data_IF_967493378734
#
_entry.id   IF_967493378734
#
_cell.length_a   1.000
_cell.length_b   1.000
_cell.length_c   1.000
_cell.angle_alpha   90.00
_cell.angle_beta   90.00
_cell.angle_gamma   90.00
#
_symmetry.space_group_name_H-M   'P 1'
#
loop_
_entity.id
_entity.type
_entity.pdbx_description
1 polymer ?
#
# COMPACT_ATOMS: atom_id res chain seq x y z
N UNK A 1 -27.48 0.46 -7.01
CA UNK A 1 -27.57 -0.93 -6.14
C UNK A 1 -26.34 -0.62 -5.16
N UNK A 2 -25.20 -0.51 -5.18
CA UNK A 2 -24.44 -0.80 -4.09
C UNK A 2 -24.55 0.45 -3.40
N UNK A 3 -24.53 1.59 -3.38
CA UNK A 3 -25.25 3.20 -2.42
C UNK A 3 -26.51 2.99 -1.89
N UNK A 4 -27.71 2.25 -2.41
CA UNK A 4 -28.60 2.25 -2.33
C UNK A 4 -29.12 1.26 -0.94
N UNK A 5 -28.27 0.56 -0.05
CA UNK A 5 -28.03 0.36 0.86
C UNK A 5 -27.19 0.90 1.94
N UNK A 6 -26.56 1.98 1.45
CA UNK A 6 -26.19 3.12 2.65
C UNK A 6 -26.85 4.11 2.76
N UNK A 7 -28.28 4.05 2.77
CA UNK A 7 -29.01 4.92 3.10
C UNK A 7 -29.07 5.47 4.75
N UNK A 8 -28.49 6.21 5.24
CA UNK A 8 -28.26 6.32 6.70
C UNK A 8 -27.68 5.33 7.45
N UNK A 9 -26.49 4.61 7.01
CA UNK A 9 -26.42 3.85 8.12
C UNK A 9 -25.10 4.65 9.03
N UNK A 10 -24.81 4.51 10.18
CA UNK A 10 -23.63 5.48 11.20
C UNK A 10 -23.03 4.16 11.32
N UNK A 11 -21.53 4.50 10.92
CA UNK A 11 -20.33 4.35 10.59
C UNK A 11 -19.79 3.96 12.58
N UNK A 12 -19.52 2.41 12.62
CA UNK A 12 -19.12 1.62 13.98
C UNK A 12 -17.81 1.81 14.03
N UNK A 13 -17.41 1.38 13.01
CA UNK A 13 -15.52 0.90 13.10
C UNK A 13 -15.08 1.03 11.80
N UNK A 14 -14.08 1.50 11.99
CA UNK A 14 -12.98 1.17 10.36
C UNK A 14 -11.90 0.32 11.21
N UNK A 15 -11.94 -1.02 10.08
CA UNK A 15 -10.62 -1.58 10.39
C UNK A 15 -9.46 -1.50 9.05
N UNK A 16 -7.97 -0.93 9.49
CA UNK A 16 -7.44 -1.24 8.36
C UNK A 16 -6.37 -2.52 8.47
N UNK A 17 -6.16 -2.68 7.25
CA UNK A 17 -5.65 -3.97 6.61
C UNK A 17 -4.21 -3.86 6.17
N UNK A 18 -3.22 -4.38 6.55
CA UNK A 18 -2.06 -3.91 6.33
C UNK A 18 -1.59 -2.48 6.48
N UNK A 19 -2.16 -2.34 7.42
CA UNK A 19 -2.08 -0.30 7.49
C UNK A 19 -0.35 0.24 7.41
N UNK A 20 -0.53 1.42 6.98
CA UNK A 20 0.60 2.13 6.40
C UNK A 20 1.60 2.12 7.91
N UNK A 21 3.12 1.95 7.71
CA UNK A 21 3.65 1.48 9.46
C UNK A 21 4.26 2.19 9.32
N UNK A 22 4.33 3.13 10.53
CA UNK A 22 4.51 4.48 11.59
C UNK A 22 5.53 3.77 11.96
N UNK A 23 7.02 5.03 12.22
CA UNK A 23 7.88 4.55 12.80
C UNK A 23 7.89 4.59 14.65
N UNK A 24 6.44 5.12 14.85
CA UNK A 24 5.66 4.92 16.84
C UNK A 24 5.09 4.14 16.74
N UNK A 25 4.63 2.95 15.55
CA UNK A 25 3.87 2.34 16.41
C UNK A 25 2.45 2.31 15.73
N UNK A 26 2.07 3.51 15.72
CA UNK A 26 0.86 3.77 15.35
C UNK A 26 0.37 3.92 13.81
N UNK A 27 0.08 2.34 13.52
CA UNK A 27 0.14 1.78 12.11
C UNK A 27 -1.27 2.36 11.85
N UNK A 28 -1.09 3.23 10.10
CA UNK A 28 -1.54 3.85 9.43
C UNK A 28 -2.89 4.38 9.30
N UNK A 29 -2.20 5.34 10.71
CA UNK A 29 -3.00 6.83 10.75
C UNK A 29 -1.64 7.98 10.31
N UNK A 30 -2.20 8.48 9.28
CA UNK A 30 -0.66 9.59 8.99
C UNK A 30 -1.19 11.07 8.67
N UNK A 31 -0.96 11.60 9.86
CA UNK A 31 -1.38 12.99 10.08
C UNK A 31 -2.90 13.15 10.38
N UNK A 32 -3.87 13.16 8.93
CA UNK A 32 -5.33 13.30 9.22
C UNK A 32 -5.80 11.86 8.32
N UNK A 33 -4.67 11.60 7.63
CA UNK A 33 -4.75 10.49 6.53
C UNK A 33 -5.20 9.08 7.13
N UNK A 34 -6.19 8.26 7.09
CA UNK A 34 -5.73 6.71 6.66
C UNK A 34 -5.30 5.86 5.78
N UNK A 35 -4.22 5.34 5.92
CA UNK A 35 -3.72 5.10 4.68
C UNK A 35 -3.24 3.08 5.07
N UNK A 36 -3.89 2.05 4.34
CA UNK A 36 -3.86 1.25 4.51
C UNK A 36 -3.43 0.10 3.11
N UNK A 37 -3.51 -1.13 2.75
CA UNK A 37 -3.55 -2.03 1.87
C UNK A 37 -5.19 -2.61 1.67
N UNK A 38 -5.42 -2.81 2.81
CA UNK A 38 -7.14 -3.37 2.48
C UNK A 38 -8.12 -2.14 3.80
N UNK A 39 -9.19 -1.52 2.92
CA UNK A 39 -10.01 -0.86 4.51
C UNK A 39 -11.09 -1.79 4.65
N UNK A 40 -11.56 -2.04 6.06
CA UNK A 40 -13.53 -2.40 6.21
C UNK A 40 -13.98 -1.29 7.14
N UNK A 41 -15.03 -0.96 6.56
CA UNK A 41 -15.86 0.25 7.07
C UNK A 41 -17.17 -0.36 7.24
N UNK A 42 -17.27 -0.64 8.62
CA UNK A 42 -18.06 -1.33 9.66
C UNK A 42 -19.63 -0.50 9.71
N UNK A 43 -20.68 -0.48 9.26
CA UNK A 43 -22.23 0.01 9.36
C UNK A 43 -22.63 -0.64 10.25
N UNK A 44 -23.93 -0.44 10.67
CA UNK A 44 -25.06 -0.76 11.32
C UNK A 44 -25.00 -2.46 10.91
N UNK A 45 -25.42 -2.84 9.48
CA UNK A 45 -25.46 -3.87 9.66
C UNK A 45 -24.47 -4.66 7.97
N UNK A 46 -24.38 -3.81 7.65
CA UNK A 46 -23.25 -3.88 6.45
C UNK A 46 -21.74 -3.60 6.77
N UNK A 47 -21.21 -4.04 5.67
CA UNK A 47 -19.31 -3.51 5.50
C UNK A 47 -19.21 -3.68 4.69
N UNK A 48 -18.59 -2.25 4.49
CA UNK A 48 -17.83 -2.09 2.81
C UNK A 48 -16.34 -2.33 3.16
N UNK A 49 -15.64 -3.63 1.88
CA UNK A 49 -14.61 -3.90 2.06
C UNK A 49 -13.83 -3.24 0.84
N UNK A 50 -12.65 -2.27 1.07
CA UNK A 50 -11.60 -1.54 0.47
C UNK A 50 -10.74 -2.84 0.11
N UNK A 51 -10.38 -2.93 -1.22
CA UNK A 51 -9.06 -3.58 -1.29
C UNK A 51 -7.87 -3.37 -2.70
N UNK A 52 -6.99 -3.27 -2.38
CA UNK A 52 -6.11 -3.14 -2.98
C UNK A 52 -5.62 -4.31 -4.46
N UNK A 53 -5.87 -3.91 -5.43
CA UNK A 53 -5.67 -4.69 -6.76
C UNK A 53 -3.93 -5.21 -6.75
N UNK A 54 -2.81 -4.37 -6.27
CA UNK A 54 -1.16 -4.32 -6.50
C UNK A 54 -1.09 -4.92 -5.44
N UNK A 55 -2.01 -5.44 -4.06
CA UNK A 55 -1.51 -5.95 -2.76
C UNK A 55 -1.94 -7.06 -3.09
N UNK A 56 -3.34 -7.07 -3.01
CA UNK A 56 -4.32 -8.68 -3.33
C UNK A 56 -4.36 -9.64 -4.55
N UNK A 57 -4.15 -8.68 -5.28
CA UNK A 57 -4.79 -9.73 -6.74
C UNK A 57 -3.23 -9.84 -7.79
N UNK A 58 -3.61 -10.46 -8.59
CA UNK A 58 -2.91 -11.46 -9.76
C UNK A 58 -3.79 -10.84 -11.30
N UNK A 59 -4.48 -9.18 -11.04
CA UNK A 59 -4.60 -8.48 -12.41
C UNK A 59 -4.63 -7.01 -11.68
N UNK A 60 -4.70 -6.16 -12.33
CA UNK A 60 -4.69 -4.21 -11.75
C UNK A 60 -6.44 -4.00 -11.73
N UNK A 61 -7.13 -4.52 -12.04
CA UNK A 61 -8.94 -4.03 -12.44
C UNK A 61 -9.41 -3.94 -10.81
N UNK A 62 -9.50 -2.60 -10.92
CA UNK A 62 -10.31 -2.48 -9.43
C UNK A 62 -11.80 -2.42 -10.33
N UNK A 63 -12.86 -1.77 -8.78
CA UNK A 63 -14.14 -1.74 -9.20
C UNK A 63 -14.77 -1.11 -9.78
N UNK A 64 -15.10 -1.17 -10.66
CA UNK A 64 -16.19 0.20 -11.52
C UNK A 64 -17.42 0.32 -11.29
N UNK A 65 -17.88 1.20 -11.16
CA UNK A 65 -19.38 2.25 -11.26
C UNK A 65 -19.51 2.84 -12.18
N UNK A 66 -20.28 2.22 -13.43
CA UNK A 66 -20.87 2.65 -14.90
C UNK A 66 -19.13 2.36 -15.67
N UNK A 67 -18.88 2.95 -15.84
CA UNK A 67 -17.82 3.46 -16.82
C UNK A 67 -16.77 3.78 -16.16
N UNK A 68 -16.41 4.32 -15.11
CA UNK A 68 -15.48 4.59 -13.88
C UNK A 68 -15.01 3.63 -13.41
N UNK A 69 -13.61 3.91 -13.46
CA UNK A 69 -12.51 2.58 -12.74
C UNK A 69 -12.19 3.56 -11.67
N UNK A 70 -12.44 3.00 -10.31
CA UNK A 70 -11.88 3.67 -9.06
C UNK A 70 -10.52 3.05 -8.63
N UNK A 71 -9.66 2.57 -9.59
CA UNK A 71 -8.38 1.86 -8.84
C UNK A 71 -7.85 0.49 -7.65
N UNK A 72 -9.45 0.49 -6.78
CA UNK A 72 -9.29 -0.52 -5.75
C UNK A 72 -10.70 -1.32 -6.05
N UNK A 73 -10.81 -2.29 -5.41
CA UNK A 73 -12.32 -3.13 -5.54
C UNK A 73 -13.17 -2.54 -4.09
N UNK A 74 -14.06 -2.27 -4.69
CA UNK A 74 -15.03 -2.16 -3.62
C UNK A 74 -16.34 -3.23 -3.17
N UNK A 75 -16.05 -3.55 -2.13
CA UNK A 75 -17.22 -4.63 -2.06
C UNK A 75 -18.34 -4.58 -0.68
N UNK A 76 -19.56 -4.78 -1.18
CA UNK A 76 -20.08 -4.68 0.06
C UNK A 76 -20.88 -6.26 0.83
N UNK A 77 -20.50 -6.17 1.86
CA UNK A 77 -20.86 -7.69 2.39
C UNK A 77 -21.87 -7.35 3.88
N UNK A 78 -22.46 -8.56 4.28
CA UNK A 78 -22.67 -8.20 5.54
C UNK A 78 -21.95 -8.32 7.02
N UNK A 79 -22.31 -7.63 7.70
CA UNK A 79 -21.17 -7.11 9.03
C UNK A 79 -20.18 -7.95 9.71
N UNK A 80 -21.12 -8.73 9.40
CA UNK A 80 -20.47 -9.93 10.28
C UNK A 80 -19.86 -11.30 9.42
N UNK A 81 -19.52 -11.04 8.13
CA UNK A 81 -18.79 -11.78 6.95
C UNK A 81 -18.26 -11.26 6.36
N UNK A 82 -17.23 -9.62 7.33
CA UNK A 82 -16.27 -9.00 6.49
C UNK A 82 -15.10 -9.17 6.92
N UNK A 83 -14.80 -10.29 7.87
CA UNK A 83 -13.56 -10.37 8.47
C UNK A 83 -13.06 -12.03 7.70
N UNK A 84 -14.41 -12.39 6.56
CA UNK A 84 -13.99 -13.65 6.17
C UNK A 84 -13.31 -12.92 4.42
N UNK A 85 -13.57 -12.06 4.34
CA UNK A 85 -12.79 -11.69 3.18
C UNK A 85 -10.62 -11.35 3.48
N UNK A 86 -10.10 -11.52 4.52
CA UNK A 86 -8.92 -10.99 4.38
C UNK A 86 -8.20 -12.37 5.59
N UNK A 87 -7.50 -13.01 5.09
CA UNK A 87 -6.54 -13.90 5.70
C UNK A 87 -6.47 -13.65 6.91
N UNK A 88 -6.25 -14.37 8.01
CA UNK A 88 -6.48 -14.01 9.36
C UNK A 88 -5.20 -14.15 9.98
N UNK A 89 -4.18 -14.20 9.51
CA UNK A 89 -2.57 -13.91 9.85
C UNK A 89 -2.51 -12.31 9.23
N UNK A 90 -2.91 -11.40 8.40
CA UNK A 90 -2.78 -10.31 8.24
C UNK A 90 -2.79 -9.35 9.39
N UNK A 91 -1.83 -8.51 9.72
CA UNK A 91 -1.74 -7.33 9.98
C UNK A 91 -3.19 -6.55 9.76
N UNK A 92 -3.47 -5.98 11.29
CA UNK A 92 -5.00 -5.32 11.70
C UNK A 92 -4.59 -4.36 12.49
N UNK A 93 -5.52 -3.05 12.47
CA UNK A 93 -5.58 -1.45 12.94
C UNK A 93 -7.14 -1.00 13.26
N UNK A 94 -7.49 -1.48 13.85
CA UNK A 94 -9.30 -1.13 14.23
C UNK A 94 -9.27 0.56 15.12
N UNK A 95 -9.85 1.06 14.17
CA UNK A 95 -10.09 2.45 14.54
C UNK A 95 -11.25 2.95 14.62
N UNK A 96 -11.63 3.62 16.21
CA UNK A 96 -12.99 3.99 16.67
C UNK A 96 -13.08 4.82 15.40
N UNK A 97 -14.49 5.57 14.96
CA UNK A 97 -14.65 6.38 14.09
C UNK A 97 -15.11 7.69 15.37
N UNK A 98 -15.01 7.85 16.60
CA UNK A 98 -15.39 8.84 17.41
C UNK A 98 -13.75 9.10 17.91
N UNK A 99 -12.80 8.26 17.73
CA UNK A 99 -11.54 8.83 18.12
C UNK A 99 -10.50 9.52 16.83
N UNK A 100 -10.95 9.19 15.77
CA UNK A 100 -10.64 9.92 14.24
C UNK A 100 -11.65 11.19 14.14
N UNK A 101 -12.22 10.89 14.53
CA UNK A 101 -13.29 12.36 14.52
C UNK A 101 -13.83 13.25 15.40
N UNK A 102 -13.09 12.63 16.23
CA UNK A 102 -13.06 13.73 17.74
C UNK A 102 -12.29 15.50 17.26
N UNK A 103 -12.18 15.91 15.93
CA UNK A 103 -11.41 16.39 15.16
C UNK A 103 -12.72 17.53 13.93
N UNK A 104 -13.84 16.51 14.07
CA UNK A 104 -14.88 16.93 12.42
C UNK A 104 -16.02 17.17 13.40
N UNK A 105 -16.11 16.86 14.81
CA UNK A 105 -17.09 17.06 15.48
C UNK A 105 -18.18 15.73 16.38
N UNK A 106 -19.33 16.08 17.49
CA UNK A 106 -19.52 15.26 18.45
C UNK A 106 -20.34 14.21 18.28
N UNK A 107 -20.85 14.71 16.64
CA UNK A 107 -22.63 13.62 16.72
C UNK A 107 -21.93 12.67 16.13
N UNK A 108 -22.59 11.27 15.95
CA UNK A 108 -22.46 9.78 15.61
C UNK A 108 -22.43 10.31 14.11
N UNK A 109 -21.21 9.49 13.16
CA UNK A 109 -20.86 9.86 11.57
C UNK A 109 -22.03 8.88 10.84
N UNK A 110 -23.02 9.70 10.84
CA UNK A 110 -24.40 8.82 10.07
C UNK A 110 -23.83 9.57 8.63
N UNK A 111 -23.77 8.40 7.71
CA UNK A 111 -23.64 8.67 6.35
C UNK A 111 -24.72 9.28 5.56
N UNK A 112 -24.71 10.31 5.19
CA UNK A 112 -25.89 11.25 4.71
C UNK A 112 -25.76 10.91 2.87
N UNK A 113 -24.75 10.75 2.35
CA UNK A 113 -24.37 10.97 1.36
C UNK A 113 -23.40 10.41 0.30
N UNK A 114 -22.99 9.69 -0.98
CA UNK A 114 -21.82 9.18 -1.10
C UNK A 114 -21.96 9.87 -2.54
N UNK A 115 -21.11 10.40 -3.19
CA UNK A 115 -20.68 10.99 -4.65
C UNK A 115 -19.26 10.71 -5.18
N UNK A 116 -19.32 10.19 -6.59
CA UNK A 116 -18.32 10.02 -7.07
C UNK A 116 -17.56 11.29 -7.57
N UNK A 117 -16.70 11.40 -7.68
CA UNK A 117 -15.88 12.86 -7.73
C UNK A 117 -14.55 12.35 -8.22
N UNK A 118 -14.22 13.24 -9.73
CA UNK A 118 -12.66 13.14 -9.72
C UNK A 118 -12.06 14.02 -9.59
N UNK A 119 -10.54 13.98 -8.53
CA UNK A 119 -10.05 14.47 -7.53
C UNK A 119 -8.57 14.61 -8.73
N UNK A 120 -7.82 15.74 -8.95
CA UNK A 120 -6.81 15.00 -9.27
C UNK A 120 -6.19 14.42 -10.44
N UNK A 121 -6.78 13.85 -11.30
CA UNK A 121 -7.14 13.11 -12.51
C UNK A 121 -7.60 11.76 -11.78
N UNK A 122 -7.70 11.49 -10.82
CA UNK A 122 -8.02 9.80 -10.35
C UNK A 122 -9.38 10.24 -9.89
N UNK A 123 -10.21 8.92 -9.66
CA UNK A 123 -12.00 9.04 -9.41
C UNK A 123 -11.80 8.90 -7.73
N UNK A 124 -12.57 9.23 -6.81
CA UNK A 124 -12.67 9.08 -5.46
C UNK A 124 -14.36 9.17 -5.10
N UNK A 125 -14.14 8.59 -3.61
CA UNK A 125 -15.61 8.09 -3.28
C UNK A 125 -15.69 9.16 -2.19
N UNK A 126 -16.60 10.85 -2.41
CA UNK A 126 -16.92 11.60 -1.11
C UNK A 126 -18.21 11.36 -0.60
N UNK A 127 -17.62 11.37 0.68
CA UNK A 127 -18.64 10.72 1.69
C UNK A 127 -19.07 12.08 2.55
N UNK A 128 -20.52 12.13 2.91
CA UNK A 128 -20.98 13.49 3.60
C UNK A 128 -21.22 12.76 4.86
N UNK A 129 -20.95 13.06 5.81
CA UNK A 129 -22.00 12.69 7.07
C UNK A 129 -22.48 13.83 7.68
N UNK A 130 -23.73 13.55 8.58
CA UNK A 130 -24.59 14.86 9.13
C UNK A 130 -24.02 15.53 10.39
N UNK A 131 -23.09 15.24 10.46
CA UNK A 131 -22.12 16.01 11.47
C UNK A 131 -21.18 17.03 10.30
N UNK A 132 -21.53 17.19 9.20
CA UNK A 132 -21.24 17.93 8.22
C UNK A 132 -19.56 17.62 7.83
N UNK A 133 -18.95 16.22 8.47
CA UNK A 133 -17.85 16.01 7.96
C UNK A 133 -18.05 15.47 6.29
N UNK A 134 -16.99 15.62 6.02
CA UNK A 134 -16.25 15.45 4.42
C UNK A 134 -15.66 14.55 4.08
N UNK A 135 -15.25 13.28 4.06
CA UNK A 135 -14.38 12.54 4.23
C UNK A 135 -14.10 11.75 2.38
N UNK A 136 -12.79 11.75 1.92
CA UNK A 136 -12.28 11.24 0.30
C UNK A 136 -12.05 9.69 0.65
N UNK A 137 -12.72 8.73 -0.02
CA UNK A 137 -11.97 7.02 -0.20
C UNK A 137 -11.42 7.47 -1.71
N UNK A 138 -10.23 7.06 -1.79
CA UNK A 138 -9.33 7.08 -2.61
C UNK A 138 -8.25 6.15 -2.50
N UNK A 139 -7.82 5.33 -4.14
CA UNK A 139 -6.56 4.97 -4.75
C UNK A 139 -5.13 5.54 -4.21
N UNK A 140 -4.75 5.17 -3.86
CA UNK A 140 -2.95 5.72 -4.17
C UNK A 140 -2.00 4.65 -4.68
N UNK A 141 -2.29 4.71 -5.89
CA UNK A 141 -1.00 4.52 -6.53
C UNK A 141 0.69 4.16 -6.54
N UNK A 142 0.55 5.35 -6.35
CA UNK A 142 1.63 6.32 -5.93
C UNK A 142 2.32 5.48 -4.10
N UNK A 143 1.50 5.49 -3.71
CA UNK A 143 1.72 5.00 -2.33
C UNK A 143 1.53 3.80 -2.14
N UNK A 144 2.21 2.83 -2.76
CA UNK A 144 2.62 1.68 -2.91
C UNK A 144 0.97 0.86 -3.41
N UNK A 145 0.02 1.46 -3.71
CA UNK A 145 -1.45 1.01 -4.00
C UNK A 145 -2.03 1.04 -2.72
N UNK A 146 -1.87 1.57 -1.46
CA UNK A 146 -2.92 1.80 -0.70
C UNK A 146 -4.46 2.48 -1.11
N UNK A 147 -5.14 2.41 -0.23
CA UNK A 147 -5.89 2.96 0.02
C UNK A 147 -6.31 4.07 0.95
N UNK A 148 -6.47 5.05 0.79
CA UNK A 148 -6.89 6.53 1.72
C UNK A 148 -8.12 7.08 2.13
N UNK A 149 -8.00 6.88 3.25
CA UNK A 149 -9.70 7.72 3.40
C UNK A 149 -9.20 8.99 4.61
N UNK A 150 -9.74 9.72 3.93
CA UNK A 150 -9.09 11.40 4.58
C UNK A 150 -9.98 12.39 4.32
N UNK A 151 -9.97 13.23 5.31
CA UNK A 151 -11.05 14.50 5.28
C UNK A 151 -10.96 15.10 3.69
N UNK A 152 -11.59 15.68 3.04
CA UNK A 152 -11.60 16.87 1.55
C UNK A 152 -10.30 17.50 2.08
N UNK A 153 -9.19 18.02 1.20
CA UNK A 153 -8.05 18.71 1.59
C UNK A 153 -6.95 18.35 2.49
N UNK A 154 -7.19 16.85 2.60
CA UNK A 154 -6.28 16.43 3.60
C UNK A 154 -5.31 15.11 3.64
N UNK A 155 -5.32 15.12 2.45
CA UNK A 155 -4.54 13.83 1.80
C UNK A 155 -2.72 13.91 1.78
N UNK A 156 -2.95 12.64 2.34
CA UNK A 156 -1.00 12.59 2.61
C UNK A 156 0.00 12.91 1.31
N UNK A 157 0.51 13.47 1.76
CA UNK A 157 1.59 13.84 0.07
C UNK A 157 2.83 13.32 0.89
N UNK A 158 3.76 12.73 -0.11
CA UNK A 158 4.99 11.90 0.46
C UNK A 158 6.24 12.91 -0.34
N UNK A 159 7.33 13.42 -0.02
CA UNK A 159 8.58 14.17 -0.73
C UNK A 159 8.93 12.82 -1.46
N UNK A 160 9.60 12.23 -0.40
CA UNK A 160 10.53 11.12 -0.80
C UNK A 160 10.45 9.52 -0.01
N UNK A 161 10.77 8.86 -0.93
CA UNK A 161 10.76 7.24 -0.34
C UNK A 161 12.11 6.98 1.03
N UNK A 162 12.38 7.02 2.06
CA UNK A 162 13.33 6.66 2.90
C UNK A 162 12.80 5.26 3.26
N UNK A 163 13.93 4.41 3.10
CA UNK A 163 13.66 2.81 3.61
C UNK A 163 14.99 2.52 4.17
N UNK A 164 15.05 2.52 5.63
CA UNK A 164 16.41 2.09 6.69
C UNK A 164 15.70 0.59 6.85
N UNK A 165 14.61 0.21 6.78
CA UNK A 165 14.40 -1.37 7.54
C UNK A 165 13.35 -1.80 6.26
N UNK A 166 13.70 -2.82 6.48
CA UNK A 166 12.31 -4.15 5.92
C UNK A 166 11.43 -3.94 6.59
N UNK A 167 11.11 -3.31 8.06
CA UNK A 167 9.51 -3.27 8.48
C UNK A 167 8.79 -1.74 7.91
N UNK A 168 9.90 -0.80 7.36
CA UNK A 168 9.22 0.58 6.84
C UNK A 168 8.01 -0.18 5.67
N UNK A 169 7.29 1.08 5.45
CA UNK A 169 6.51 1.19 4.21
C UNK A 169 7.04 0.48 2.98
N UNK A 170 7.92 0.80 2.43
CA UNK A 170 8.50 0.14 1.64
C UNK A 170 9.63 -0.80 1.85
N UNK A 171 9.67 -1.24 3.02
CA UNK A 171 10.28 -2.30 3.28
C UNK A 171 10.66 -2.88 2.39
N UNK A 172 9.81 -3.84 1.57
CA UNK A 172 10.38 -4.79 0.30
C UNK A 172 11.08 -4.07 -1.15
N UNK A 173 11.23 -3.03 -0.45
CA UNK A 173 12.52 -2.29 -1.41
C UNK A 173 13.79 -2.80 -0.14
N UNK A 174 14.00 -2.86 0.78
CA UNK A 174 15.21 -2.98 1.25
C UNK A 174 16.20 -4.31 0.59
N UNK A 175 16.90 -4.25 0.78
CA UNK A 175 17.63 -6.17 0.63
C UNK A 175 17.41 -7.03 1.73
N UNK A 176 17.51 -6.65 2.97
CA UNK A 176 16.74 -8.22 4.00
C UNK A 176 15.51 -8.36 4.21
N UNK A 177 14.56 -7.88 3.26
CA UNK A 177 13.26 -7.98 2.68
C UNK A 177 13.44 -9.66 2.40
N UNK A 178 12.25 -10.46 3.36
CA UNK A 178 12.50 -11.97 3.09
C UNK A 178 11.30 -12.30 1.41
N UNK A 179 12.11 -11.96 0.62
CA UNK A 179 12.00 -12.78 -0.50
C UNK A 179 12.73 -13.37 -1.19
N UNK A 180 13.20 -14.71 -0.91
CA UNK A 180 13.49 -16.01 -1.68
C UNK A 180 13.86 -15.54 -3.18
N UNK A 181 14.85 -15.82 -3.61
CA UNK A 181 15.29 -15.86 -5.27
C UNK A 181 15.87 -16.68 -5.94
N UNK A 182 16.16 -17.07 -6.83
CA UNK A 182 17.48 -18.00 -7.34
C UNK A 182 18.15 -17.00 -7.91
N UNK A 183 19.80 -16.95 -7.86
CA UNK A 183 20.70 -16.11 -8.93
C UNK A 183 22.12 -17.35 -8.75
N UNK A 184 22.26 -17.65 -10.22
CA UNK A 184 23.87 -18.37 -10.46
C UNK A 184 23.19 -19.51 -9.94
N UNK A 185 22.32 -19.99 -9.97
CA UNK A 185 22.04 -21.88 -9.61
C UNK A 185 21.72 -21.79 -7.58
N UNK A 186 22.16 -20.68 -7.27
CA UNK A 186 21.81 -20.93 -5.82
C UNK A 186 20.08 -20.28 -5.15
N UNK A 187 20.04 -20.54 -4.39
CA UNK A 187 18.75 -20.05 -3.62
C UNK A 187 19.34 -19.26 -2.33
N UNK A 188 18.85 -17.24 -2.58
CA UNK A 188 19.39 -16.62 -1.61
C UNK A 188 18.09 -16.16 -1.26
N UNK A 189 18.20 -16.34 0.77
CA UNK A 189 17.51 -16.22 1.77
C UNK A 189 16.61 -14.07 0.91
N UNK A 190 17.80 -13.43 0.96
CA UNK A 190 17.45 -12.05 0.33
C UNK A 190 18.42 -11.99 -0.03
N UNK A 191 18.21 -10.33 -0.34
CA UNK A 191 19.30 -9.47 -1.00
C UNK A 191 20.59 -8.93 -0.71
N UNK A 192 20.16 -9.21 0.98
CA UNK A 192 21.24 -8.27 2.21
C UNK A 192 22.58 -9.15 1.66
N UNK A 193 23.78 -8.73 1.96
CA UNK A 193 24.91 -8.89 1.80
C UNK A 193 25.08 -10.78 3.02
N UNK A 194 24.49 -10.48 3.88
CA UNK A 194 24.86 -11.32 5.15
C UNK A 194 24.13 -12.61 4.32
N UNK A 195 23.48 -12.72 3.29
CA UNK A 195 22.63 -13.90 2.62
C UNK A 195 23.58 -14.39 1.98
N UNK A 196 24.41 -13.50 1.16
CA UNK A 196 25.35 -13.69 0.20
C UNK A 196 26.32 -15.26 0.46
N UNK A 197 26.48 -15.79 -0.85
CA UNK A 197 27.52 -16.96 -0.93
C UNK A 197 28.93 -16.21 -0.20
N UNK A 198 29.37 -17.06 0.57
CA UNK A 198 30.76 -16.99 1.01
C UNK A 198 32.13 -16.58 0.78
N UNK A 199 32.16 -17.08 -0.67
CA UNK A 199 33.21 -16.70 -1.34
C UNK A 199 33.05 -15.37 -2.01
N UNK A 200 31.69 -15.00 -2.41
CA UNK A 200 31.41 -13.55 -2.66
C UNK A 200 31.19 -12.56 -2.02
N UNK A 201 30.84 -12.83 -0.48
CA UNK A 201 31.25 -11.60 0.79
C UNK A 201 32.20 -11.64 1.23
N UNK A 202 33.61 -12.20 0.97
CA UNK A 202 34.72 -12.50 1.25
C UNK A 202 35.61 -11.20 0.31
N UNK A 203 34.83 -11.88 -1.03
CA UNK A 203 35.40 -10.93 -2.34
C UNK A 203 35.19 -9.41 -2.40
N UNK A 204 34.01 -8.84 -1.50
CA UNK A 204 33.14 -8.26 -1.31
C UNK A 204 34.08 -6.86 0.21
N UNK A 205 34.19 -7.54 1.19
CA UNK A 205 34.94 -6.82 2.01
C UNK A 205 35.36 -5.91 1.86
N UNK A 206 36.55 -6.16 1.08
CA UNK A 206 37.56 -5.05 0.47
C UNK A 206 37.27 -3.82 -0.47
N UNK A 207 35.82 -3.82 -0.69
CA UNK A 207 35.29 -3.33 -1.70
C UNK A 207 33.73 -2.99 -1.10
N UNK A 208 33.30 -2.04 -0.26
CA UNK A 208 32.37 -2.29 0.06
C UNK A 208 31.04 -1.30 -0.33
N UNK A 209 31.62 -0.24 -0.82
CA UNK A 209 30.74 0.16 -2.02
C UNK A 209 31.71 0.68 -3.65
N UNK A 210 32.28 -0.61 -3.60
CA UNK A 210 32.29 0.34 -4.60
C UNK A 210 31.52 -0.78 -6.13
N UNK A 211 32.16 -0.51 -7.47
CA UNK A 211 31.31 -0.60 -8.92
C UNK A 211 30.84 -1.85 -8.78
N UNK A 212 31.71 -3.29 -8.08
CA UNK A 212 31.25 -4.52 -7.79
C UNK A 212 30.54 -4.75 -7.11
N UNK A 213 30.30 -3.72 -6.11
CA UNK A 213 29.06 -3.98 -5.05
C UNK A 213 27.91 -3.79 -5.91
N UNK A 214 27.78 -2.71 -6.74
CA UNK A 214 26.62 -2.16 -7.64
C UNK A 214 26.10 -2.71 -8.01
N UNK A 215 27.08 -3.79 -9.22
CA UNK A 215 26.41 -4.93 -9.92
C UNK A 215 26.20 -6.50 -9.55
N UNK A 216 26.56 -6.48 -7.96
CA UNK A 216 26.18 -7.33 -7.66
C UNK A 216 24.83 -7.06 -7.29
N UNK A 217 24.49 -6.38 -5.90
CA UNK A 217 23.48 -5.84 -5.54
C UNK A 217 22.26 -5.56 -6.99
N UNK A 218 22.43 -5.05 -7.90
CA UNK A 218 21.39 -5.08 -9.17
C UNK A 218 21.36 -6.03 -9.61
N UNK A 219 21.81 -7.14 -9.90
CA UNK A 219 21.70 -8.67 -10.67
C UNK A 219 20.88 -9.56 -9.38
N UNK A 220 20.81 -9.08 -8.22
CA UNK A 220 20.35 -9.39 -6.81
C UNK A 220 18.88 -8.84 -6.52
N UNK A 221 18.47 -7.42 -7.08
CA UNK A 221 17.47 -7.21 -6.77
C UNK A 221 16.64 -7.33 -7.86
N UNK A 222 17.22 -7.40 -9.38
CA UNK A 222 16.72 -7.48 -10.45
C UNK A 222 15.90 -9.25 -10.28
N UNK A 223 16.72 -9.85 -9.88
CA UNK A 223 16.21 -11.50 -9.90
C UNK A 223 15.53 -11.68 -9.03
N UNK A 224 15.03 -10.73 -7.56
CA UNK A 224 14.26 -10.89 -7.21
C UNK A 224 12.83 -10.30 -7.09
N UNK A 225 13.09 -9.26 -7.99
CA UNK A 225 12.00 -8.31 -8.64
C UNK A 225 11.29 -9.25 -9.54
N UNK A 226 12.10 -9.92 -10.70
CA UNK A 226 11.40 -10.54 -11.77
C UNK A 226 10.74 -11.82 -11.30
N UNK A 227 11.41 -12.35 -10.12
CA UNK A 227 10.50 -13.87 -9.38
C UNK A 227 9.39 -13.78 -8.72
N UNK A 228 8.96 -12.40 -8.20
CA UNK A 228 8.07 -11.92 -7.69
C UNK A 228 7.19 -10.88 -8.26
N UNK A 229 6.11 -11.53 -8.62
CA UNK A 229 4.87 -10.48 -9.23
C UNK A 229 4.50 -9.49 -9.00
N UNK A 230 4.44 -9.53 -7.54
CA UNK A 230 3.46 -8.55 -6.47
C UNK A 230 4.90 -7.39 -6.66
N UNK A 231 5.81 -7.48 -6.27
CA UNK A 231 7.22 -7.11 -5.96
C UNK A 231 7.51 -6.25 -7.33
N UNK A 232 7.51 -6.99 -8.32
CA UNK A 232 7.60 -6.17 -9.87
C UNK A 232 6.58 -5.51 -10.00
N UNK A 233 5.34 -5.68 -10.12
CA UNK A 233 4.38 -4.18 -10.15
C UNK A 233 4.37 -3.60 -9.05
N UNK A 234 4.75 -3.87 -7.95
CA UNK A 234 4.58 -2.25 -6.96
C UNK A 234 5.99 -1.97 -7.23
N UNK A 235 7.26 -1.96 -7.57
CA UNK A 235 8.22 -1.56 -8.00
C UNK A 235 8.10 -0.24 -9.62
N UNK A 236 7.17 -1.24 -10.76
CA UNK A 236 7.02 -0.57 -11.50
C UNK A 236 6.08 0.97 -11.69
N UNK A 237 4.84 0.51 -10.32
CA UNK A 237 4.09 1.61 -10.09
C UNK A 237 5.06 2.88 -9.52
N UNK A 238 6.04 2.63 -8.89
CA UNK A 238 7.29 3.60 -8.38
C UNK A 238 7.42 4.99 -8.64
N UNK A 239 6.63 6.25 -8.33
CA UNK A 239 6.72 7.51 -8.44
C UNK A 239 7.51 8.50 -7.71
N UNK A 240 8.17 8.03 -7.05
CA UNK A 240 8.82 9.27 -5.93
C UNK A 240 10.39 8.48 -5.82
N UNK A 241 11.51 9.62 -5.84
CA UNK A 241 12.37 9.39 -5.85
C UNK A 241 12.28 8.53 -4.22
N UNK A 242 13.56 7.53 -4.39
CA UNK A 242 14.36 6.32 -3.61
C UNK A 242 15.36 6.26 -2.77
N UNK A 243 15.13 6.25 -1.28
CA UNK A 243 16.70 6.24 -1.29
C UNK A 243 16.61 4.79 0.34
N UNK A 244 17.00 3.76 -0.77
CA UNK A 244 16.88 2.89 0.84
C UNK A 244 18.50 2.72 1.38
N UNK A 245 19.14 2.09 2.48
CA UNK A 245 19.75 1.71 3.44
C UNK A 245 20.44 0.60 2.52
N UNK A 246 21.60 0.61 2.60
CA UNK A 246 22.77 -0.11 1.87
C UNK A 246 22.50 -0.69 0.34
N UNK A 247 21.60 0.02 -0.27
CA UNK A 247 21.38 0.26 -1.60
C UNK A 247 22.11 1.39 -2.33
N UNK A 248 22.75 0.77 -3.56
CA UNK A 248 23.66 2.10 -4.15
C UNK A 248 22.45 3.22 -4.90
N UNK A 249 22.74 4.48 -4.52
CA UNK A 249 22.19 5.84 -5.23
C UNK A 249 21.41 5.29 -6.45
N UNK A 250 20.29 5.99 -6.75
CA UNK A 250 19.66 5.34 -8.36
C UNK A 250 19.37 3.83 -8.42
N UNK A 251 19.89 3.27 -7.78
CA UNK A 251 19.66 1.89 -8.33
C UNK A 251 18.13 0.99 -8.60
N UNK A 252 17.56 1.90 -7.68
CA UNK A 252 15.68 1.11 -8.00
C UNK A 252 15.09 1.30 -8.86
N UNK A 253 15.53 3.06 -8.95
CA UNK A 253 14.90 4.06 -9.98
C UNK A 253 15.17 2.88 -11.51
N UNK A 254 16.37 2.94 -11.67
CA UNK A 254 16.98 2.33 -12.70
C UNK A 254 16.42 0.54 -13.07
N UNK A 255 16.49 0.19 -11.65
CA UNK A 255 15.37 -1.35 -11.69
C UNK A 255 13.95 -0.99 -12.34
N UNK A 256 13.41 -0.26 -11.65
CA UNK A 256 12.05 0.10 -12.16
C UNK A 256 12.03 0.22 -13.34
N UNK A 257 12.81 1.21 -13.74
CA UNK A 257 12.74 1.76 -15.48
C UNK A 257 13.46 0.78 -16.44
N UNK A 258 14.23 -0.25 -16.09
CA UNK A 258 14.39 -1.94 -16.54
C UNK A 258 13.41 -2.21 -16.77
N UNK A 259 12.25 -2.72 -16.05
CA UNK A 259 11.17 -3.26 -15.99
C UNK A 259 9.84 -3.01 -16.35
N UNK A 260 9.78 -1.64 -16.45
CA UNK A 260 9.10 -1.18 -17.06
C UNK A 260 9.28 -1.16 -18.83
N UNK A 261 10.44 -0.85 -19.64
CA UNK A 261 10.78 -1.30 -20.62
C UNK A 261 10.52 -2.97 -21.28
N UNK A 262 10.90 -3.86 -20.99
CA UNK A 262 10.62 -5.28 -20.60
C UNK A 262 9.52 -5.82 -21.04
N UNK A 263 8.34 -4.97 -20.21
CA UNK A 263 6.79 -5.49 -20.84
C UNK A 263 6.40 -4.84 -21.96
N UNK A 264 7.06 -3.71 -22.85
CA UNK A 264 6.65 -3.40 -23.82
C UNK A 264 7.12 -3.54 -25.00
N UNK A 265 8.40 -5.02 -24.77
CA UNK A 265 8.65 -5.62 -26.07
C UNK A 265 7.73 -6.97 -25.56
#
# INVERSE_FOLDING_TARGET
>A
MLFEALLRPTLRRIDLIEPWPMPDHSSGKVGRSLLAGGMVLHFDSLALVCTSPLRYRRGQNGARIGDVDLGYRLTSVAREDADLCFPSCVARTTIAPADWFAGLGSVPPLLLLVILEECAGAWVLTWRFVNDALLQLGYRPDLDGCIELAPVGHRFTLGRIAVNSPADAFGWLHPASAYPFALDGYCWRSAHPRDWPWPLRKALQSQSAGVRYREVMRRALLARFQQHDNLRRRLRMLCYAVNVADVPAGLIEELAWQLRQKSEA
#
